data_IF_525633063261
#
_entry.id   IF_525633063261
#
_cell.length_a   1.000
_cell.length_b   1.000
_cell.length_c   1.000
_cell.angle_alpha   90.00
_cell.angle_beta   90.00
_cell.angle_gamma   90.00
#
_symmetry.space_group_name_H-M   'P 1'
#
loop_
_entity.id
_entity.type
_entity.pdbx_description
1 polymer ?
#
# COMPACT_ATOMS: atom_id res chain seq x y z
N UNK A 1 -128.20 -200.99 116.04
CA UNK A 1 -127.88 -200.61 117.29
C UNK A 1 -126.14 -200.09 116.67
N UNK A 2 -125.87 -198.69 117.42
CA UNK A 2 -126.42 -197.67 118.70
C UNK A 2 -127.41 -196.68 117.74
N UNK A 3 -127.38 -195.56 118.15
CA UNK A 3 -128.21 -194.05 118.08
C UNK A 3 -127.36 -193.37 117.86
N UNK A 4 -126.44 -192.51 117.31
CA UNK A 4 -126.06 -191.03 117.07
C UNK A 4 -127.18 -190.09 117.10
N UNK A 5 -126.68 -189.62 117.88
CA UNK A 5 -127.48 -187.96 118.37
C UNK A 5 -127.30 -186.82 117.55
N UNK A 6 -128.32 -185.60 117.01
CA UNK A 6 -128.54 -184.45 116.34
C UNK A 6 -127.70 -183.42 116.65
N UNK A 7 -126.69 -183.36 117.99
CA UNK A 7 -126.31 -182.56 118.22
C UNK A 7 -125.19 -181.99 117.78
N UNK A 8 -123.81 -183.70 116.90
CA UNK A 8 -122.67 -182.94 116.45
C UNK A 8 -122.98 -182.24 115.09
N UNK A 9 -123.84 -182.14 114.14
CA UNK A 9 -124.41 -181.28 113.19
C UNK A 9 -124.49 -179.92 113.65
N UNK A 10 -124.58 -179.64 114.93
CA UNK A 10 -124.68 -177.88 115.19
C UNK A 10 -123.11 -177.28 115.23
N UNK A 11 -122.55 -177.92 115.86
CA UNK A 11 -121.22 -177.75 115.90
C UNK A 11 -120.11 -177.80 114.77
N UNK A 12 -120.11 -178.70 113.64
CA UNK A 12 -119.86 -178.19 112.44
C UNK A 12 -120.74 -177.12 111.79
N UNK A 13 -121.16 -176.73 111.99
CA UNK A 13 -122.72 -175.77 111.14
C UNK A 13 -122.18 -174.27 111.71
N UNK A 14 -121.31 -174.36 113.22
CA UNK A 14 -120.96 -172.89 113.62
C UNK A 14 -119.90 -173.12 113.05
N UNK A 15 -118.67 -174.04 113.35
CA UNK A 15 -117.35 -173.72 113.13
C UNK A 15 -117.35 -172.89 111.39
N UNK A 16 -118.09 -173.45 110.61
CA UNK A 16 -117.96 -173.19 109.32
C UNK A 16 -118.79 -171.34 109.16
N UNK A 17 -119.65 -171.14 110.14
CA UNK A 17 -120.03 -169.63 110.39
C UNK A 17 -118.79 -168.59 110.20
N UNK A 18 -118.21 -169.51 111.39
CA UNK A 18 -116.91 -168.75 112.10
C UNK A 18 -115.89 -168.56 111.36
N UNK A 19 -115.51 -169.82 110.22
CA UNK A 19 -114.61 -169.23 109.38
C UNK A 19 -115.41 -168.40 108.28
N UNK A 20 -116.70 -168.65 107.92
CA UNK A 20 -117.41 -167.39 106.57
C UNK A 20 -117.44 -166.37 107.43
N UNK A 21 -117.45 -165.43 108.46
CA UNK A 21 -117.41 -164.55 108.83
C UNK A 21 -116.13 -164.00 108.88
N UNK A 22 -115.16 -164.62 109.31
CA UNK A 22 -114.18 -164.23 109.08
C UNK A 22 -113.40 -164.00 107.65
N UNK A 23 -113.85 -165.14 106.99
CA UNK A 23 -113.10 -164.72 105.38
C UNK A 23 -114.15 -163.19 104.62
N UNK A 24 -115.62 -163.15 105.37
CA UNK A 24 -116.34 -161.78 104.86
C UNK A 24 -115.40 -160.62 105.77
N UNK A 25 -114.95 -160.41 106.92
CA UNK A 25 -114.34 -159.36 107.62
C UNK A 25 -112.97 -159.61 106.49
N UNK A 26 -112.45 -160.36 106.35
CA UNK A 26 -111.13 -160.30 105.54
C UNK A 26 -111.37 -159.68 103.95
N UNK A 27 -112.36 -159.82 103.54
CA UNK A 27 -112.62 -159.63 102.04
C UNK A 27 -113.25 -158.10 102.10
N UNK A 28 -113.64 -157.93 103.35
CA UNK A 28 -113.86 -156.46 102.95
C UNK A 28 -113.12 -155.96 103.91
N UNK A 29 -112.53 -156.40 104.43
CA UNK A 29 -110.65 -155.78 104.90
C UNK A 29 -109.77 -155.29 103.70
N UNK A 30 -109.55 -156.42 102.50
CA UNK A 30 -109.15 -156.13 101.19
C UNK A 30 -109.74 -155.39 100.41
N UNK A 31 -111.19 -155.33 100.34
CA UNK A 31 -112.16 -154.51 99.60
C UNK A 31 -111.73 -152.72 100.07
N UNK A 32 -112.18 -152.48 100.98
CA UNK A 32 -111.78 -151.22 101.51
C UNK A 32 -109.84 -150.35 101.38
N UNK A 33 -109.57 -151.87 101.35
CA UNK A 33 -107.71 -151.67 100.99
C UNK A 33 -107.89 -151.34 99.90
N UNK A 34 -108.60 -152.09 98.90
CA UNK A 34 -108.13 -152.29 97.66
C UNK A 34 -109.06 -150.83 97.02
N UNK A 35 -110.18 -150.47 97.81
CA UNK A 35 -110.71 -149.02 97.39
C UNK A 35 -109.78 -147.72 97.93
N UNK A 36 -109.11 -147.90 98.96
CA UNK A 36 -108.25 -147.14 99.28
C UNK A 36 -107.11 -146.97 98.31
N UNK A 37 -106.19 -147.63 98.01
CA UNK A 37 -105.41 -147.98 96.81
C UNK A 37 -106.08 -147.51 95.64
N UNK A 38 -107.15 -147.78 94.90
CA UNK A 38 -107.79 -147.47 93.87
C UNK A 38 -107.85 -145.56 94.37
N UNK A 39 -108.52 -145.19 95.28
CA UNK A 39 -108.27 -144.13 95.75
C UNK A 39 -107.22 -142.91 95.66
N UNK A 40 -106.08 -143.88 96.37
CA UNK A 40 -104.37 -143.37 96.12
C UNK A 40 -104.21 -143.67 94.49
N UNK A 41 -104.33 -144.34 93.62
CA UNK A 41 -104.04 -144.83 92.22
C UNK A 41 -104.73 -143.68 91.61
N UNK A 42 -105.93 -143.10 91.59
CA UNK A 42 -106.72 -142.27 90.95
C UNK A 42 -105.95 -140.42 91.73
N UNK A 43 -105.89 -140.29 92.56
CA UNK A 43 -104.98 -139.28 92.96
C UNK A 43 -103.47 -139.14 92.47
N UNK A 44 -102.78 -140.24 92.85
CA UNK A 44 -101.63 -140.04 91.67
C UNK A 44 -101.54 -140.08 90.25
N UNK A 45 -102.53 -140.63 89.92
CA UNK A 45 -103.14 -140.68 88.51
C UNK A 45 -103.59 -139.12 87.86
N UNK A 46 -104.35 -138.72 89.11
CA UNK A 46 -104.51 -136.81 88.86
C UNK A 46 -103.07 -136.40 88.80
N UNK A 47 -102.43 -136.42 89.95
CA UNK A 47 -101.16 -136.17 90.38
C UNK A 47 -100.31 -135.93 89.05
N UNK A 48 -99.82 -137.07 88.67
CA UNK A 48 -99.38 -137.60 86.99
C UNK A 48 -99.81 -136.98 86.23
N UNK A 49 -101.28 -136.63 85.74
CA UNK A 49 -101.71 -135.83 84.75
C UNK A 49 -101.76 -134.03 85.06
N UNK A 50 -101.58 -133.52 86.18
CA UNK A 50 -101.24 -132.29 86.58
C UNK A 50 -99.66 -132.08 86.39
N UNK A 51 -99.03 -132.71 87.43
CA UNK A 51 -97.56 -132.67 87.11
C UNK A 51 -97.43 -132.98 85.67
N UNK A 52 -97.79 -133.90 84.25
CA UNK A 52 -97.16 -133.85 83.11
C UNK A 52 -97.89 -132.59 82.16
N UNK A 53 -99.08 -131.82 83.06
CA UNK A 53 -99.60 -130.77 82.31
C UNK A 53 -98.33 -129.55 82.78
N UNK A 54 -98.10 -129.32 83.99
CA UNK A 54 -97.03 -128.79 84.30
C UNK A 54 -95.90 -128.63 83.65
N UNK A 55 -95.63 -130.06 82.92
CA UNK A 55 -94.18 -130.04 82.45
C UNK A 55 -94.21 -130.05 81.27
N UNK A 56 -95.49 -129.92 80.47
CA UNK A 56 -95.75 -129.57 78.78
C UNK A 56 -95.97 -128.00 78.64
N UNK A 57 -96.23 -127.25 79.99
CA UNK A 57 -96.20 -126.15 80.65
C UNK A 57 -94.60 -125.47 80.14
N UNK A 58 -93.42 -126.30 81.20
CA UNK A 58 -92.29 -125.99 81.63
C UNK A 58 -91.41 -125.80 80.10
N UNK A 59 -92.06 -126.93 79.77
CA UNK A 59 -91.09 -126.92 78.07
C UNK A 59 -91.87 -126.07 76.87
N UNK A 60 -92.94 -125.52 76.67
CA UNK A 60 -93.15 -124.58 76.37
C UNK A 60 -92.41 -123.27 76.50
N UNK A 61 -92.66 -123.01 78.04
CA UNK A 61 -91.77 -122.02 78.20
C UNK A 61 -90.32 -121.93 78.26
N UNK A 62 -89.72 -122.90 78.19
CA UNK A 62 -88.29 -123.08 78.13
C UNK A 62 -87.69 -123.15 76.35
N UNK A 63 -88.67 -123.53 75.87
CA UNK A 63 -88.59 -123.15 74.22
C UNK A 63 -88.91 -122.30 73.65
N UNK A 64 -89.87 -121.10 74.33
CA UNK A 64 -90.20 -119.77 73.99
C UNK A 64 -88.64 -118.80 74.53
N UNK A 65 -88.72 -119.28 76.18
CA UNK A 65 -87.11 -118.35 76.28
C UNK A 65 -85.96 -118.70 75.85
N UNK A 66 -85.52 -119.96 75.13
CA UNK A 66 -84.89 -120.41 74.49
C UNK A 66 -84.83 -119.47 72.74
N UNK A 67 -86.29 -119.53 71.92
CA UNK A 67 -86.22 -118.57 71.22
C UNK A 67 -86.00 -117.12 71.94
N UNK A 68 -86.01 -116.36 72.69
CA UNK A 68 -85.69 -115.28 73.32
C UNK A 68 -84.56 -115.07 73.43
N UNK A 69 -84.20 -115.87 73.78
CA UNK A 69 -82.18 -116.19 74.32
C UNK A 69 -81.51 -115.82 72.76
N UNK A 70 -81.79 -116.53 72.15
CA UNK A 70 -81.01 -116.62 70.47
C UNK A 70 -81.55 -115.83 69.64
N UNK A 71 -83.26 -115.13 69.90
CA UNK A 71 -83.42 -113.66 69.18
C UNK A 71 -82.44 -112.49 70.05
N UNK A 72 -81.90 -112.92 71.36
CA UNK A 72 -81.26 -111.37 71.88
C UNK A 72 -79.62 -111.96 71.57
N UNK A 73 -79.07 -113.10 71.35
CA UNK A 73 -78.03 -113.06 70.70
C UNK A 73 -78.01 -113.07 69.35
N UNK A 74 -78.39 -112.95 68.68
CA UNK A 74 -78.46 -112.30 67.22
C UNK A 74 -78.79 -110.70 67.53
N UNK A 75 -79.55 -110.10 68.14
CA UNK A 75 -79.55 -108.46 68.49
C UNK A 75 -78.40 -108.05 68.94
N UNK A 76 -77.60 -108.67 69.84
CA UNK A 76 -76.59 -108.54 70.26
C UNK A 76 -75.46 -108.41 69.26
N UNK A 77 -75.37 -109.61 68.05
CA UNK A 77 -74.27 -109.83 67.43
C UNK A 77 -74.58 -108.66 66.28
N UNK A 78 -75.67 -108.30 66.23
CA UNK A 78 -75.76 -107.02 65.83
C UNK A 78 -75.38 -105.65 65.80
N UNK A 79 -75.49 -105.25 66.85
CA UNK A 79 -75.10 -104.37 67.24
C UNK A 79 -73.99 -104.31 68.03
N UNK A 80 -73.54 -105.50 67.86
CA UNK A 80 -71.93 -105.44 67.96
C UNK A 80 -71.06 -105.35 66.96
N UNK A 81 -71.92 -105.89 65.36
CA UNK A 81 -71.66 -105.75 63.98
C UNK A 81 -71.44 -103.93 63.49
N UNK A 82 -72.70 -103.50 64.28
CA UNK A 82 -72.87 -101.98 63.72
C UNK A 82 -71.90 -101.07 64.89
N UNK A 83 -71.72 -101.85 65.68
CA UNK A 83 -70.63 -100.43 66.62
C UNK A 83 -69.29 -101.00 66.21
N UNK A 84 -68.77 -102.08 65.86
CA UNK A 84 -67.99 -102.23 64.94
C UNK A 84 -67.57 -101.11 63.85
N UNK A 85 -68.12 -101.15 63.07
CA UNK A 85 -68.88 -100.52 61.83
C UNK A 85 -68.53 -98.72 61.95
N UNK A 86 -69.37 -98.32 63.24
CA UNK A 86 -69.34 -97.35 63.71
C UNK A 86 -68.04 -96.90 64.54
N UNK A 87 -67.46 -97.74 65.01
CA UNK A 87 -65.75 -97.39 65.32
C UNK A 87 -65.05 -97.24 64.32
N UNK A 88 -65.07 -98.33 62.91
CA UNK A 88 -63.97 -98.38 62.13
C UNK A 88 -64.50 -96.87 61.11
N UNK A 89 -65.68 -96.58 60.85
CA UNK A 89 -65.60 -95.19 60.69
C UNK A 89 -65.69 -93.88 61.46
N UNK A 90 -65.72 -93.95 62.51
CA UNK A 90 -65.00 -92.50 63.52
C UNK A 90 -63.64 -92.82 63.77
N UNK A 91 -62.67 -93.30 63.70
CA UNK A 91 -60.90 -93.89 62.90
C UNK A 91 -61.09 -93.19 62.18
N UNK A 92 -61.46 -93.48 60.64
CA UNK A 92 -61.33 -93.31 59.68
C UNK A 92 -61.93 -91.70 59.25
N UNK A 93 -62.75 -91.55 59.64
CA UNK A 93 -63.01 -89.66 60.12
C UNK A 93 -61.96 -88.92 60.79
N UNK A 94 -61.22 -89.47 62.16
CA UNK A 94 -60.70 -88.94 62.55
C UNK A 94 -59.27 -88.98 61.80
N UNK A 95 -58.63 -90.10 60.88
CA UNK A 95 -57.52 -89.88 60.23
C UNK A 95 -57.52 -89.26 59.11
N UNK A 96 -58.79 -88.75 58.65
CA UNK A 96 -59.15 -87.91 57.63
C UNK A 96 -59.38 -86.41 57.90
N UNK A 97 -59.86 -85.83 58.99
CA UNK A 97 -59.77 -84.67 59.76
C UNK A 97 -58.80 -84.73 60.36
N UNK A 98 -57.41 -85.36 60.71
CA UNK A 98 -55.82 -85.30 60.71
C UNK A 98 -55.09 -84.66 59.81
N UNK A 99 -55.80 -85.26 58.67
CA UNK A 99 -54.89 -85.28 57.37
C UNK A 99 -55.27 -84.07 56.19
N UNK A 100 -56.70 -83.80 56.72
CA UNK A 100 -57.66 -81.77 56.26
C UNK A 100 -56.47 -80.92 57.15
N UNK A 101 -56.09 -81.27 58.48
CA UNK A 101 -55.49 -80.39 59.39
C UNK A 101 -54.35 -80.06 58.97
N UNK A 102 -53.64 -81.05 58.68
CA UNK A 102 -52.21 -80.89 58.14
C UNK A 102 -51.80 -80.41 57.12
N UNK A 103 -52.87 -80.89 55.76
CA UNK A 103 -52.77 -79.92 55.10
C UNK A 103 -53.28 -78.14 54.99
N UNK A 104 -53.95 -78.16 55.86
CA UNK A 104 -54.33 -76.88 55.89
C UNK A 104 -53.71 -75.92 56.71
N UNK A 105 -52.64 -76.41 57.75
CA UNK A 105 -51.49 -76.34 58.52
C UNK A 105 -50.50 -75.69 57.53
N UNK A 106 -49.97 -76.92 56.41
CA UNK A 106 -48.96 -76.38 55.15
C UNK A 106 -49.26 -75.42 54.14
N UNK A 107 -50.57 -75.47 53.60
CA UNK A 107 -50.94 -74.22 52.98
C UNK A 107 -51.07 -72.98 53.54
N UNK A 108 -51.15 -73.29 54.91
CA UNK A 108 -50.96 -71.93 55.72
C UNK A 108 -49.66 -70.98 55.67
N UNK A 109 -48.75 -72.30 56.14
CA UNK A 109 -47.61 -72.13 56.34
C UNK A 109 -46.93 -71.50 54.99
N UNK A 110 -47.19 -72.34 53.83
CA UNK A 110 -47.20 -71.46 52.10
C UNK A 110 -47.18 -70.48 52.10
N UNK A 111 -48.45 -69.92 52.59
CA UNK A 111 -49.02 -69.04 52.18
C UNK A 111 -48.42 -67.56 53.25
N UNK A 112 -47.74 -67.76 54.37
CA UNK A 112 -47.33 -66.84 54.58
C UNK A 112 -46.48 -66.83 54.40
N UNK A 113 -45.28 -67.85 53.90
CA UNK A 113 -44.06 -67.02 53.42
C UNK A 113 -43.90 -66.52 52.17
N UNK A 114 -45.12 -66.85 51.22
CA UNK A 114 -45.76 -65.57 49.78
C UNK A 114 -45.75 -64.45 50.40
N UNK A 115 -46.24 -64.45 51.20
CA UNK A 115 -46.96 -63.10 51.75
C UNK A 115 -45.72 -62.12 52.41
N UNK A 116 -44.85 -62.93 52.98
CA UNK A 116 -44.05 -62.45 53.99
C UNK A 116 -42.47 -61.89 52.53
N UNK A 117 -42.41 -62.80 51.64
CA UNK A 117 -41.65 -62.86 50.48
C UNK A 117 -42.05 -61.55 49.31
N UNK A 118 -43.41 -61.54 49.14
CA UNK A 118 -43.92 -60.40 48.39
C UNK A 118 -43.82 -58.91 49.56
N UNK A 119 -44.48 -58.89 50.94
CA UNK A 119 -43.70 -57.91 51.44
C UNK A 119 -42.42 -57.30 51.38
N UNK A 120 -41.31 -58.07 51.58
CA UNK A 120 -39.90 -57.67 51.40
C UNK A 120 -39.88 -57.21 49.89
N UNK A 121 -40.67 -58.16 48.45
CA UNK A 121 -40.27 -57.04 47.36
C UNK A 121 -40.87 -56.38 46.92
N UNK A 122 -42.23 -55.88 47.79
CA UNK A 122 -42.27 -54.70 48.09
C UNK A 122 -41.50 -53.40 48.31
N UNK A 123 -40.76 -53.69 49.31
CA UNK A 123 -39.83 -53.09 50.38
C UNK A 123 -38.63 -52.70 49.39
N UNK A 124 -37.90 -53.56 48.63
CA UNK A 124 -37.06 -53.50 47.51
C UNK A 124 -37.53 -52.60 46.60
N UNK A 125 -38.83 -53.09 46.19
CA UNK A 125 -39.30 -51.49 45.01
C UNK A 125 -39.45 -50.33 45.41
N UNK A 126 -39.70 -50.02 46.74
CA UNK A 126 -40.05 -49.16 47.15
C UNK A 126 -38.64 -48.34 47.23
N UNK A 127 -37.57 -48.82 47.57
CA UNK A 127 -35.97 -48.25 48.19
C UNK A 127 -35.72 -47.76 46.83
N UNK A 128 -35.90 -48.72 45.56
CA UNK A 128 -35.45 -48.32 43.96
C UNK A 128 -36.19 -47.54 43.53
N UNK A 129 -37.49 -47.23 43.65
CA UNK A 129 -38.07 -46.34 43.53
C UNK A 129 -37.73 -45.26 44.26
N UNK A 130 -37.46 -45.18 45.26
CA UNK A 130 -37.12 -43.77 46.01
C UNK A 130 -35.18 -43.68 45.66
N UNK A 131 -34.71 -44.45 45.12
CA UNK A 131 -33.32 -44.18 45.05
C UNK A 131 -33.22 -43.49 43.26
N UNK A 132 -33.96 -43.87 42.63
CA UNK A 132 -34.28 -43.40 41.60
C UNK A 132 -34.55 -41.96 41.42
N UNK A 133 -35.51 -41.99 42.13
CA UNK A 133 -36.01 -40.55 42.40
C UNK A 133 -35.34 -39.30 42.54
N UNK A 134 -33.93 -39.77 43.54
CA UNK A 134 -32.79 -39.19 43.87
C UNK A 134 -31.88 -38.90 42.72
N UNK A 135 -31.62 -40.01 42.20
CA UNK A 135 -31.46 -39.95 40.89
C UNK A 135 -31.59 -38.82 39.59
N UNK A 136 -32.69 -39.21 39.34
CA UNK A 136 -34.04 -38.06 38.57
C UNK A 136 -33.67 -36.93 39.12
N UNK A 137 -33.87 -36.14 40.24
CA UNK A 137 -33.53 -35.09 41.15
C UNK A 137 -31.94 -34.40 40.80
N UNK A 138 -31.19 -35.49 41.12
CA UNK A 138 -29.67 -34.88 40.86
C UNK A 138 -29.11 -34.57 39.46
N UNK A 139 -29.55 -35.47 38.48
CA UNK A 139 -29.35 -35.19 37.17
C UNK A 139 -30.42 -33.83 36.75
N UNK A 140 -31.52 -33.71 37.17
CA UNK A 140 -32.01 -32.48 36.85
C UNK A 140 -31.80 -31.13 37.41
N UNK A 141 -30.56 -30.94 38.38
CA UNK A 141 -30.19 -29.80 39.00
C UNK A 141 -28.77 -29.88 38.24
N UNK A 142 -27.97 -31.15 37.76
CA UNK A 142 -26.87 -31.01 36.94
C UNK A 142 -27.31 -30.40 35.97
N UNK A 143 -28.40 -30.78 34.85
CA UNK A 143 -29.29 -30.32 33.53
C UNK A 143 -29.22 -29.58 33.37
N UNK A 144 -30.23 -28.19 34.92
CA UNK A 144 -30.17 -27.09 34.79
C UNK A 144 -28.97 -26.33 35.25
N UNK A 145 -27.52 -26.53 36.08
CA UNK A 145 -26.71 -26.10 36.16
C UNK A 145 -25.45 -26.00 34.35
N UNK A 146 -25.82 -26.96 33.61
CA UNK A 146 -25.20 -26.84 32.63
C UNK A 146 -25.86 -26.07 31.48
N UNK A 147 -27.44 -25.81 31.41
CA UNK A 147 -27.94 -25.06 30.89
C UNK A 147 -27.07 -23.26 31.21
N UNK A 148 -27.30 -23.04 32.67
CA UNK A 148 -26.34 -21.68 33.04
C UNK A 148 -25.32 -21.62 32.59
N UNK A 149 -24.28 -22.51 32.63
CA UNK A 149 -23.00 -22.61 32.29
C UNK A 149 -23.58 -22.25 30.61
N UNK A 150 -23.86 -22.77 30.11
CA UNK A 150 -24.10 -22.60 28.61
C UNK A 150 -24.49 -20.96 28.31
N UNK A 151 -25.61 -20.44 28.45
CA UNK A 151 -26.34 -19.63 28.61
C UNK A 151 -24.68 -18.64 29.11
N UNK A 152 -23.96 -18.28 30.09
CA UNK A 152 -22.61 -17.51 30.34
C UNK A 152 -21.65 -17.76 29.12
N UNK A 153 -21.47 -18.76 29.05
CA UNK A 153 -20.68 -19.41 28.05
C UNK A 153 -20.88 -18.66 26.57
N UNK A 154 -22.05 -18.57 26.07
CA UNK A 154 -22.75 -18.08 25.36
C UNK A 154 -22.80 -15.93 25.66
N UNK A 155 -23.04 -15.80 26.34
CA UNK A 155 -23.04 -14.06 26.47
C UNK A 155 -21.51 -13.65 26.47
N UNK A 156 -20.36 -14.44 27.09
CA UNK A 156 -19.10 -13.98 27.01
C UNK A 156 -18.45 -14.50 25.65
N UNK A 157 -18.70 -15.42 24.80
CA UNK A 157 -18.16 -15.17 23.59
C UNK A 157 -19.04 -14.36 22.05
N UNK A 158 -20.47 -13.75 22.62
CA UNK A 158 -20.99 -12.76 22.32
C UNK A 158 -20.10 -11.46 21.87
N UNK A 159 -19.57 -11.02 23.49
CA UNK A 159 -18.91 -10.08 24.22
C UNK A 159 -17.68 -10.00 23.00
N UNK A 160 -16.86 -11.18 23.37
CA UNK A 160 -15.34 -11.37 22.86
C UNK A 160 -15.55 -11.50 21.38
N UNK A 161 -16.40 -11.10 20.68
CA UNK A 161 -16.73 -10.82 19.21
C UNK A 161 -17.24 -9.51 19.09
N UNK A 162 -17.67 -8.95 19.61
CA UNK A 162 -17.78 -7.13 19.70
C UNK A 162 -16.65 -6.74 20.26
N UNK A 163 -15.63 -7.37 21.26
CA UNK A 163 -14.17 -6.48 21.49
C UNK A 163 -13.06 -6.40 20.10
N UNK A 164 -13.12 -7.92 19.52
CA UNK A 164 -12.82 -8.33 18.35
C UNK A 164 -12.69 -7.31 17.13
N UNK A 165 -14.40 -7.53 16.94
CA UNK A 165 -14.58 -6.45 15.82
C UNK A 165 -14.25 -5.14 16.14
N UNK A 166 -14.73 -4.49 17.25
CA UNK A 166 -14.21 -2.88 17.74
C UNK A 166 -12.32 -3.03 17.61
N UNK A 167 -11.52 -4.07 17.88
CA UNK A 167 -10.40 -3.74 17.70
C UNK A 167 -10.18 -4.20 16.60
N UNK A 168 -10.41 -4.86 16.07
CA UNK A 168 -10.20 -4.48 14.24
C UNK A 168 -10.19 -3.45 13.54
N UNK A 169 -11.67 -3.09 13.75
CA UNK A 169 -11.66 -1.27 13.68
C UNK A 169 -10.82 -0.35 14.03
N UNK A 170 -10.36 -0.41 14.96
CA UNK A 170 -9.37 0.21 15.92
C UNK A 170 -7.89 0.18 14.59
N UNK A 171 -7.32 -0.64 14.46
CA UNK A 171 -6.61 -1.50 13.64
C UNK A 171 -6.68 -1.12 12.48
N UNK A 172 -7.56 -1.24 11.22
CA UNK A 172 -8.17 -0.33 10.72
C UNK A 172 -7.68 0.54 10.33
N UNK A 173 -8.06 1.97 11.58
CA UNK A 173 -8.13 3.16 11.36
C UNK A 173 -6.72 3.75 11.64
N UNK A 174 -6.38 2.93 12.81
CA UNK A 174 -4.66 3.21 12.88
C UNK A 174 -3.45 3.35 11.80
N UNK A 175 -3.92 2.10 10.62
CA UNK A 175 -3.03 2.03 9.37
C UNK A 175 -3.27 3.39 8.51
N UNK A 176 -4.71 3.66 8.64
CA UNK A 176 -5.14 4.57 7.43
C UNK A 176 -4.59 5.95 7.99
N UNK A 177 -4.75 6.02 9.43
CA UNK A 177 -4.06 7.57 9.96
C UNK A 177 -2.20 7.21 9.67
N UNK A 178 -1.81 6.68 10.02
CA UNK A 178 -0.53 5.68 9.79
C UNK A 178 0.14 5.84 7.79
N UNK A 179 -0.81 6.09 7.06
CA UNK A 179 -0.92 6.29 6.11
C UNK A 179 -0.85 7.30 5.44
N UNK A 180 -1.87 8.56 6.18
CA UNK A 180 -1.73 9.60 5.77
C UNK A 180 -0.74 10.59 6.20
N UNK A 181 -0.55 10.23 7.70
CA UNK A 181 1.19 10.61 8.10
C UNK A 181 2.19 10.83 7.18
N UNK A 182 2.27 9.61 6.48
CA UNK A 182 3.56 9.13 5.53
C UNK A 182 3.54 9.72 4.27
N UNK A 183 1.95 9.67 3.97
CA UNK A 183 2.18 10.79 2.84
C UNK A 183 2.24 12.18 2.81
N UNK A 184 1.95 12.85 4.04
CA UNK A 184 2.70 14.00 4.25
C UNK A 184 3.67 14.16 4.76
N UNK A 185 4.36 13.34 5.22
CA UNK A 185 6.00 13.00 5.87
C UNK A 185 6.73 13.36 4.46
N UNK A 186 6.24 12.58 3.28
CA UNK A 186 6.94 12.75 2.12
C UNK A 186 6.70 14.06 1.40
N UNK A 187 5.46 14.43 1.32
CA UNK A 187 5.01 15.69 0.69
C UNK A 187 6.23 17.15 1.41
N UNK A 188 6.05 16.83 3.13
CA UNK A 188 7.12 17.85 3.48
C UNK A 188 8.29 17.82 3.06
N UNK A 189 9.07 16.55 2.89
CA UNK A 189 10.44 16.07 2.65
C UNK A 189 10.80 16.77 1.13
N UNK A 190 9.64 16.67 -0.23
CA UNK A 190 9.97 17.16 -1.49
C UNK A 190 9.48 18.86 -1.13
N UNK A 191 8.74 19.39 -0.22
CA UNK A 191 9.03 20.94 0.24
C UNK A 191 10.26 21.29 0.54
N UNK A 192 10.77 20.74 1.95
CA UNK A 192 12.14 21.14 2.24
C UNK A 192 13.45 20.96 1.14
N UNK A 193 12.88 20.01 0.38
CA UNK A 193 14.10 20.07 -1.05
C UNK A 193 14.27 20.75 -2.06
N UNK A 194 12.79 21.50 -2.37
CA UNK A 194 12.37 22.87 -3.15
C UNK A 194 12.79 23.90 -2.31
N UNK A 195 12.92 24.12 -1.04
CA UNK A 195 13.22 25.38 -0.48
C UNK A 195 14.65 25.22 -0.52
N UNK A 196 15.47 23.92 -0.08
CA UNK A 196 17.08 23.78 -0.18
C UNK A 196 17.35 24.49 -1.39
N UNK A 197 16.91 23.93 -2.73
CA UNK A 197 17.51 24.46 -3.94
C UNK A 197 17.42 25.90 -4.20
N UNK A 198 15.83 26.16 -3.63
CA UNK A 198 16.07 27.67 -4.10
C UNK A 198 16.88 28.74 -3.00
N UNK A 199 17.11 28.19 -1.88
CA UNK A 199 18.27 28.83 -0.70
C UNK A 199 19.60 28.78 -1.95
N UNK A 200 19.91 28.05 -2.35
CA UNK A 200 21.16 27.48 -2.57
C UNK A 200 21.18 28.74 -4.22
N UNK A 201 19.98 28.54 -4.84
CA UNK A 201 20.26 29.07 -6.31
C UNK A 201 20.11 31.05 -5.67
N UNK A 202 19.61 31.28 -4.62
CA UNK A 202 19.05 32.67 -4.15
C UNK A 202 20.71 33.55 -3.67
N UNK A 203 21.75 31.86 -3.06
CA UNK A 203 23.14 32.55 -2.48
C UNK A 203 23.78 32.08 -3.61
N UNK A 204 23.51 31.71 -5.10
CA UNK A 204 24.32 31.84 -6.09
C UNK A 204 24.03 33.37 -6.40
N UNK A 205 22.74 33.69 -6.71
CA UNK A 205 22.13 35.58 -6.92
C UNK A 205 23.45 36.17 -6.44
N UNK A 206 23.04 35.93 -4.78
CA UNK A 206 23.57 37.24 -3.49
C UNK A 206 24.97 37.10 -4.21
N UNK A 207 25.99 36.30 -4.42
CA UNK A 207 27.46 35.74 -4.85
C UNK A 207 27.84 37.11 -5.90
N UNK A 208 26.61 36.55 -7.21
CA UNK A 208 27.10 36.65 -8.42
C UNK A 208 27.02 38.68 -8.59
N UNK A 209 26.01 38.63 -7.24
CA UNK A 209 25.75 40.43 -7.11
C UNK A 209 26.49 41.05 -6.50
N UNK A 210 27.07 40.13 -5.79
CA UNK A 210 28.63 40.93 -4.55
C UNK A 210 29.32 41.09 -5.56
N UNK A 211 30.01 40.23 -6.92
CA UNK A 211 31.03 40.72 -7.44
C UNK A 211 30.46 41.54 -8.70
N UNK A 212 29.37 41.51 -8.75
CA UNK A 212 28.94 42.89 -9.96
C UNK A 212 29.55 43.98 -9.07
N UNK A 213 28.95 44.13 -7.71
CA UNK A 213 29.14 45.50 -6.97
C UNK A 213 30.64 45.82 -6.69
N UNK A 214 31.26 44.76 -6.53
CA UNK A 214 33.06 45.13 -6.96
C UNK A 214 33.15 45.01 -8.20
N UNK A 215 32.96 44.85 -9.36
CA UNK A 215 33.36 44.94 -10.26
C UNK A 215 33.08 46.52 -10.87
N UNK A 216 31.96 46.86 -10.23
CA UNK A 216 31.20 48.68 -10.76
C UNK A 216 32.13 49.42 -9.69
N UNK A 217 32.58 49.05 -7.85
CA UNK A 217 33.21 50.13 -8.24
C UNK A 217 34.54 50.02 -8.19
N UNK A 218 35.37 49.25 -8.80
CA UNK A 218 36.64 49.13 -9.57
C UNK A 218 36.43 49.94 -10.46
N UNK A 219 35.77 49.84 -11.19
CA UNK A 219 35.19 50.60 -12.49
C UNK A 219 35.05 52.30 -11.95
N UNK A 220 34.33 52.79 -11.18
CA UNK A 220 34.23 53.64 -10.61
C UNK A 220 35.69 54.65 -10.23
N UNK A 221 36.62 53.77 -9.49
CA UNK A 221 37.41 54.24 -8.80
C UNK A 221 38.39 54.42 -10.19
N UNK A 222 38.27 53.22 -11.53
CA UNK A 222 39.56 53.82 -12.41
C UNK A 222 39.02 54.65 -13.12
N UNK A 223 37.51 55.38 -13.17
CA UNK A 223 36.90 57.00 -13.83
C UNK A 223 37.19 57.77 -12.95
N UNK A 224 37.06 57.72 -11.87
CA UNK A 224 37.76 58.35 -10.61
C UNK A 224 39.34 59.41 -11.02
N UNK A 225 40.05 57.94 -10.69
CA UNK A 225 41.28 58.44 -11.34
C UNK A 225 41.46 59.03 -12.37
N UNK A 226 40.80 58.16 -13.54
CA UNK A 226 40.92 58.48 -15.13
C UNK A 226 40.58 60.46 -15.18
N UNK A 227 39.58 60.56 -14.43
CA UNK A 227 39.06 61.72 -14.10
C UNK A 227 40.53 63.16 -13.61
N UNK A 228 40.43 62.48 -12.77
CA UNK A 228 41.68 63.24 -11.92
C UNK A 228 43.18 63.80 -12.15
N UNK A 229 43.45 62.66 -13.94
CA UNK A 229 44.42 62.55 -14.23
C UNK A 229 43.99 64.02 -15.23
N UNK A 230 43.02 63.24 -16.30
CA UNK A 230 42.68 64.67 -16.98
C UNK A 230 42.37 65.70 -16.72
N UNK A 231 42.08 65.90 -15.11
CA UNK A 231 42.02 67.52 -15.02
C UNK A 231 43.82 67.74 -14.60
N UNK A 232 44.55 67.34 -14.07
CA UNK A 232 45.98 67.35 -14.44
C UNK A 232 46.21 67.62 -15.38
N UNK A 233 46.30 67.06 -17.00
CA UNK A 233 46.03 67.40 -17.91
C UNK A 233 45.72 68.63 -18.26
N UNK A 234 44.78 68.96 -17.92
CA UNK A 234 43.88 70.09 -18.47
C UNK A 234 44.46 71.34 -17.50
N UNK A 235 44.78 71.08 -16.27
CA UNK A 235 45.49 72.15 -15.45
C UNK A 235 47.29 72.75 -16.32
N UNK A 236 47.72 71.09 -16.79
CA UNK A 236 49.27 71.11 -17.23
C UNK A 236 48.76 72.32 -18.75
N UNK A 237 47.99 71.55 -19.55
CA UNK A 237 48.00 72.00 -20.56
C UNK A 237 47.68 73.45 -21.00
N UNK A 238 46.23 74.29 -19.79
CA UNK A 238 46.78 75.39 -19.12
C UNK A 238 47.57 76.35 -18.98
N UNK A 239 47.84 75.96 -17.92
CA UNK A 239 49.55 76.49 -17.64
C UNK A 239 50.59 76.76 -18.79
N UNK A 240 50.60 75.63 -19.56
CA UNK A 240 51.46 75.96 -20.69
C UNK A 240 51.07 76.75 -21.60
N UNK A 241 50.18 77.42 -22.08
CA UNK A 241 48.79 78.23 -22.61
C UNK A 241 49.19 79.62 -22.05
N UNK A 242 48.71 79.89 -20.57
CA UNK A 242 49.10 80.66 -19.92
C UNK A 242 50.40 81.21 -19.82
N UNK A 243 51.58 80.34 -20.01
CA UNK A 243 53.22 81.05 -20.50
C UNK A 243 53.48 80.54 -22.23
N UNK A 244 52.66 80.31 -23.16
CA UNK A 244 53.23 80.34 -24.46
C UNK A 244 52.14 81.52 -25.05
N UNK A 245 51.36 82.00 -24.39
CA UNK A 245 50.38 83.45 -24.49
C UNK A 245 51.26 84.61 -24.79
N UNK A 246 51.77 85.13 -23.23
CA UNK A 246 52.83 86.33 -23.49
C UNK A 246 54.01 86.17 -23.91
N UNK A 247 54.70 84.81 -24.24
CA UNK A 247 55.66 84.48 -24.81
C UNK A 247 55.60 84.65 -26.44
N UNK A 248 54.45 84.37 -26.76
CA UNK A 248 53.99 84.50 -28.25
C UNK A 248 53.52 86.40 -28.79
N UNK A 249 52.92 86.85 -27.59
CA UNK A 249 52.56 88.58 -27.57
C UNK A 249 54.08 89.31 -27.70
N UNK A 250 55.24 88.65 -26.80
CA UNK A 250 56.49 89.40 -26.93
C UNK A 250 57.07 88.98 -27.88
N UNK A 251 57.17 88.11 -28.35
CA UNK A 251 57.44 87.65 -29.98
C UNK A 251 57.04 88.41 -30.97
N UNK A 252 55.89 88.63 -30.52
CA UNK A 252 55.04 89.68 -31.67
C UNK A 252 55.16 90.95 -31.62
N UNK A 253 55.14 91.55 -30.44
CA UNK A 253 55.69 93.02 -29.95
C UNK A 253 57.12 93.15 -30.48
N UNK A 254 58.42 92.15 -30.27
CA UNK A 254 59.40 92.44 -31.05
C UNK A 254 59.56 92.51 -32.76
N UNK A 255 58.67 91.50 -33.30
CA UNK A 255 58.98 91.32 -34.75
C UNK A 255 58.10 93.24 -35.35
N UNK A 256 57.04 93.53 -34.39
CA UNK A 256 56.08 94.23 -34.61
C UNK A 256 57.33 95.79 -34.70
N UNK A 257 58.06 95.59 -33.75
CA UNK A 257 59.55 96.39 -33.51
C UNK A 257 60.03 96.39 -34.35
N UNK A 258 60.85 95.33 -34.88
CA UNK A 258 61.33 95.11 -36.14
C UNK A 258 61.51 95.48 -37.23
N UNK A 259 59.63 95.30 -38.08
CA UNK A 259 59.06 95.57 -38.34
C UNK A 259 59.14 97.86 -38.37
N UNK A 260 58.92 98.67 -37.55
CA UNK A 260 58.97 99.72 -37.38
C UNK A 260 60.69 100.51 -37.44
N UNK A 261 61.30 99.78 -37.02
CA UNK A 261 62.49 99.71 -37.67
C UNK A 261 63.07 99.93 -39.21
N UNK A 262 63.07 99.17 -39.52
CA UNK A 262 62.79 98.16 -41.19
C UNK A 262 62.21 99.26 -41.75
N UNK A 263 60.61 99.85 -41.64
CA UNK A 263 60.36 100.72 -42.23
C UNK A 263 60.79 102.44 -42.34
N UNK A 264 61.28 102.94 -41.09
CA UNK A 264 62.06 103.90 -40.59
C UNK A 264 63.63 103.86 -41.60
N UNK A 265 63.94 102.48 -41.94
CA UNK A 265 65.20 102.20 -42.56
C UNK A 265 65.27 102.56 -44.02
N UNK A 266 64.09 102.25 -44.57
CA UNK A 266 63.28 102.55 -45.64
C UNK A 266 62.69 103.96 -46.04
N UNK A 267 62.48 104.47 -45.74
CA UNK A 267 62.42 105.69 -45.24
C UNK A 267 63.34 106.48 -45.08
N UNK A 268 64.49 106.24 -44.62
CA UNK A 268 65.50 106.80 -44.67
C UNK A 268 66.34 106.64 -45.80
N UNK A 269 66.30 104.97 -46.56
CA UNK A 269 66.97 104.64 -47.63
C UNK A 269 65.89 105.53 -48.85
N UNK A 270 64.55 105.98 -48.83
CA UNK A 270 64.19 106.29 -49.89
C UNK A 270 64.37 108.18 -49.54
N UNK A 271 64.90 108.21 -48.83
CA UNK A 271 65.27 109.82 -49.08
C UNK A 271 66.76 110.34 -49.60
N UNK A 272 67.80 109.55 -48.78
CA UNK A 272 69.08 109.28 -50.10
C UNK A 272 68.48 108.62 -50.64
N UNK A 273 67.79 108.06 -51.58
CA UNK A 273 67.77 107.76 -53.25
C UNK A 273 67.54 108.99 -53.89
N UNK A 274 66.36 109.65 -53.27
CA UNK A 274 65.68 110.92 -53.51
C UNK A 274 67.11 111.68 -53.82
N UNK A 275 67.84 112.06 -52.62
CA UNK A 275 68.62 113.08 -52.72
C UNK A 275 69.63 112.79 -53.78
N UNK A 276 70.56 111.29 -54.25
CA UNK A 276 71.43 111.08 -55.07
C UNK A 276 70.27 110.96 -56.75
N UNK A 277 68.86 110.95 -56.30
CA UNK A 277 68.28 111.41 -57.66
C UNK A 277 68.20 112.55 -58.27
N UNK A 278 68.70 113.77 -57.39
CA UNK A 278 68.94 114.96 -57.32
C UNK A 278 70.12 115.51 -57.45
N UNK A 279 70.92 114.94 -56.92
CA UNK A 279 72.72 114.66 -57.34
C UNK A 279 72.58 114.35 -58.93
N UNK A 280 72.19 113.00 -59.02
CA UNK A 280 72.01 112.71 -60.89
C UNK A 280 71.81 113.58 -61.26
N UNK A 281 70.24 114.12 -61.40
CA UNK A 281 69.58 115.11 -62.20
C UNK A 281 70.54 116.22 -62.31
N UNK A 282 71.06 116.89 -60.99
CA UNK A 282 71.84 117.94 -61.17
C UNK A 282 73.42 117.64 -62.39
N UNK A 283 73.77 116.76 -61.85
CA UNK A 283 75.01 116.12 -63.06
C UNK A 283 74.64 115.86 -64.31
N UNK A 284 73.31 115.79 -64.38
CA UNK A 284 72.85 116.11 -65.92
C UNK A 284 72.29 116.79 -66.78
N UNK A 285 71.78 118.19 -65.43
CA UNK A 285 71.98 119.73 -66.45
C UNK A 285 73.05 120.15 -66.23
N UNK A 286 74.53 119.42 -65.90
CA UNK A 286 76.06 120.30 -65.62
C UNK A 286 76.34 119.26 -66.92
N UNK A 287 75.92 118.21 -67.39
CA UNK A 287 75.85 117.60 -69.02
C UNK A 287 75.27 118.26 -69.91
N UNK A 288 74.38 118.70 -69.96
CA UNK A 288 73.93 119.36 -71.27
C UNK A 288 74.13 120.85 -71.09
N UNK A 289 74.88 121.61 -70.26
CA UNK A 289 75.29 122.97 -70.06
C UNK A 289 76.82 122.77 -70.76
N UNK A 290 77.25 121.23 -70.40
CA UNK A 290 78.40 121.09 -71.21
C UNK A 290 78.17 121.30 -72.92
N UNK A 291 77.78 119.91 -73.15
CA UNK A 291 77.43 120.20 -74.26
C UNK A 291 77.17 121.19 -75.14
N UNK A 292 76.39 122.28 -74.48
CA UNK A 292 75.61 123.62 -74.87
C UNK A 292 77.07 124.54 -74.96
N UNK A 293 78.46 124.44 -74.44
CA UNK A 293 79.17 124.84 -74.27
C UNK A 293 80.33 124.44 -75.44
N UNK A 294 80.31 123.03 -75.64
CA UNK A 294 80.66 122.55 -76.68
C UNK A 294 80.19 122.86 -78.18
N UNK A 295 79.15 123.13 -78.52
CA UNK A 295 78.04 123.12 -79.47
C UNK A 295 78.84 125.09 -80.04
N UNK A 296 78.69 125.80 -78.67
CA UNK A 296 79.10 126.58 -79.11
C UNK A 296 80.64 126.79 -79.17
N UNK A 297 81.58 125.93 -78.48
CA UNK A 297 82.89 126.05 -79.41
C UNK A 297 82.77 125.05 -80.78
N UNK A 298 82.66 124.50 -81.07
CA UNK A 298 81.80 123.85 -82.70
C UNK A 298 81.85 125.12 -83.20
N UNK A 299 80.81 126.34 -83.29
CA UNK A 299 80.20 127.12 -83.87
C UNK A 299 81.68 128.53 -83.92
N UNK A 300 82.09 128.36 -82.80
CA UNK A 300 83.59 129.35 -83.32
C UNK A 300 84.39 128.49 -84.14
N UNK A 301 84.63 127.08 -83.62
CA UNK A 301 85.54 126.68 -84.16
C UNK A 301 85.46 126.79 -86.16
N UNK A 302 84.43 126.69 -86.59
CA UNK A 302 83.58 126.96 -88.28
C UNK A 302 83.82 128.55 -88.07
N UNK A 303 83.39 129.33 -87.24
CA UNK A 303 83.72 130.42 -87.98
C UNK A 303 84.99 131.28 -87.92
N UNK A 304 85.65 130.49 -87.48
CA UNK A 304 87.19 130.65 -87.51
C UNK A 304 87.78 129.86 -88.88
N UNK A 305 87.50 128.56 -89.04
CA UNK A 305 87.96 128.22 -90.24
C UNK A 305 86.68 128.83 -91.61
N UNK A 306 85.71 129.71 -91.44
CA UNK A 306 85.66 130.79 -92.53
C UNK A 306 86.02 131.57 -92.92
N UNK A 307 86.56 132.57 -91.43
CA UNK A 307 87.78 133.34 -91.39
C UNK A 307 89.20 133.09 -92.01
N UNK A 308 89.55 132.15 -91.79
CA UNK A 308 90.87 131.42 -92.48
C UNK A 308 90.62 130.83 -93.68
N UNK A 309 89.40 130.79 -94.37
CA UNK A 309 89.36 129.99 -96.27
C UNK A 309 89.04 131.93 -96.72
N UNK A 310 88.31 132.55 -95.90
CA UNK A 310 88.38 134.16 -96.94
C UNK A 310 90.05 134.69 -96.73
N UNK A 311 90.42 133.94 -96.03
CA UNK A 311 92.18 134.86 -95.55
C UNK A 311 93.20 134.04 -96.71
N UNK A 312 92.80 132.93 -96.55
CA UNK A 312 93.35 132.04 -98.00
C UNK A 312 92.93 132.40 -99.11
N UNK A 313 91.88 132.85 -99.53
CA UNK A 313 91.04 133.03 -100.81
C UNK A 313 92.18 134.74 -101.39
N UNK A 314 91.31 135.61 -100.35
CA UNK A 314 92.58 136.81 -100.51
C UNK A 314 94.34 136.77 -100.53
N UNK A 315 94.88 135.81 -99.79
CA UNK A 315 95.80 135.85 -100.03
C UNK A 315 96.17 135.11 -101.61
N UNK A 316 95.55 134.13 -102.21
CA UNK A 316 95.77 134.01 -103.47
C UNK A 316 95.60 134.68 -104.28
N UNK A 317 94.58 135.89 -104.29
CA UNK A 317 94.34 136.55 -105.39
C UNK A 317 95.70 137.77 -105.26
N UNK A 318 96.68 137.98 -104.47
CA UNK A 318 96.99 139.27 -104.30
C UNK A 318 98.71 138.42 -104.79
N UNK A 319 99.01 136.82 -104.61
CA UNK A 319 100.44 136.56 -104.92
C UNK A 319 100.07 135.91 -106.61
N UNK A 320 99.25 135.69 -107.09
CA UNK A 320 98.89 135.57 -108.40
C UNK A 320 99.49 136.67 -109.51
N UNK A 321 99.16 137.42 -108.95
CA UNK A 321 99.84 139.05 -109.58
C UNK A 321 101.58 139.33 -109.72
N UNK A 322 102.67 138.92 -109.33
CA UNK A 322 103.57 139.06 -109.06
C UNK A 322 105.00 138.72 -108.88
N UNK A 323 105.10 137.16 -109.72
CA UNK A 323 105.97 136.55 -110.40
C UNK A 323 105.81 135.98 -111.67
N UNK A 324 107.17 136.34 -112.53
CA UNK A 324 107.34 134.91 -113.81
C UNK A 324 108.72 134.29 -113.00
N UNK A 325 108.92 133.29 -112.58
CA UNK A 325 110.04 132.27 -111.96
C UNK A 325 109.49 131.72 -111.45
N UNK A 326 109.30 130.34 -111.87
CA UNK A 326 109.21 129.40 -111.28
C UNK A 326 109.80 128.05 -110.15
N UNK A 327 109.11 127.61 -109.18
CA UNK A 327 109.79 127.43 -107.68
C UNK A 327 110.62 126.27 -107.18
N UNK A 328 111.26 126.30 -106.21
CA UNK A 328 111.85 125.49 -105.80
C UNK A 328 110.40 124.72 -104.40
N UNK A 329 111.42 123.23 -104.40
CA UNK A 329 110.34 122.84 -102.79
C UNK A 329 111.41 122.59 -101.79
N UNK A 330 111.47 122.79 -100.65
CA UNK A 330 111.37 122.68 -99.11
C UNK A 330 110.87 122.33 -98.04
N UNK A 331 110.95 121.45 -97.40
CA UNK A 331 110.44 121.24 -96.05
C UNK A 331 108.79 121.14 -95.42
N UNK A 332 108.67 119.77 -94.90
CA UNK A 332 107.30 119.42 -94.24
C UNK A 332 107.45 118.71 -92.77
N UNK A 333 107.09 119.50 -91.53
CA UNK A 333 107.37 118.42 -90.27
C UNK A 333 105.83 117.86 -89.44
N UNK A 334 105.95 116.96 -88.71
CA UNK A 334 104.83 116.41 -87.63
C UNK A 334 103.71 117.01 -87.83
N UNK A 335 102.42 115.97 -86.67
CA UNK A 335 103.03 115.12 -85.53
C UNK A 335 102.56 114.55 -85.38
N UNK A 336 102.69 113.50 -84.79
CA UNK A 336 101.85 112.55 -83.06
C UNK A 336 100.37 113.18 -83.08
N UNK A 337 99.91 112.44 -82.21
CA UNK A 337 99.63 111.33 -81.70
C UNK A 337 98.45 110.72 -81.53
N UNK A 338 98.26 109.42 -80.93
CA UNK A 338 97.19 108.91 -80.90
C UNK A 338 96.99 107.84 -79.38
N UNK A 339 95.89 108.00 -78.59
CA UNK A 339 95.39 107.23 -77.83
C UNK A 339 93.56 107.32 -77.86
N UNK A 340 93.11 105.64 -77.67
CA UNK A 340 91.94 105.48 -77.36
C UNK A 340 91.37 104.35 -76.26
N UNK A 341 90.41 104.69 -76.14
CA UNK A 341 89.84 103.93 -74.96
C UNK A 341 87.76 103.59 -74.94
N UNK A 342 87.48 102.37 -75.26
CA UNK A 342 86.15 102.35 -74.66
C UNK A 342 85.60 101.28 -74.25
N UNK A 343 84.43 100.45 -73.64
CA UNK A 343 84.29 99.16 -73.39
C UNK A 343 82.83 98.29 -72.81
N UNK A 344 82.60 97.28 -72.85
CA UNK A 344 81.44 96.54 -72.29
C UNK A 344 81.04 95.44 -72.00
N UNK A 345 79.95 95.16 -71.27
CA UNK A 345 79.48 94.18 -70.62
C UNK A 345 79.84 92.52 -71.37
N UNK A 346 79.18 91.28 -70.58
CA UNK A 346 77.93 90.84 -69.42
C UNK A 346 77.89 89.61 -68.76
N UNK A 347 76.78 89.57 -67.70
CA UNK A 347 76.32 88.12 -67.19
C UNK A 347 76.71 86.66 -67.03
N UNK A 348 75.78 85.81 -66.86
CA UNK A 348 74.30 85.56 -66.69
C UNK A 348 74.12 83.80 -65.21
N UNK A 349 72.85 83.53 -65.42
CA UNK A 349 72.39 82.06 -64.70
C UNK A 349 71.06 81.30 -65.10
N UNK A 350 70.76 80.24 -64.72
CA UNK A 350 70.15 79.17 -63.30
C UNK A 350 69.57 78.39 -63.45
N UNK A 351 69.01 77.57 -62.63
CA UNK A 351 67.44 76.63 -61.89
C UNK A 351 68.06 74.79 -62.39
N UNK A 352 66.94 73.44 -62.14
CA UNK A 352 65.88 73.63 -61.66
C UNK A 352 65.32 72.12 -61.14
N UNK A 353 64.50 71.68 -60.69
CA UNK A 353 64.17 70.09 -60.16
C UNK A 353 62.61 69.77 -60.60
N UNK A 354 61.43 68.51 -59.82
CA UNK A 354 61.78 67.37 -59.06
C UNK A 354 60.96 66.26 -59.43
N UNK A 355 60.50 65.01 -58.35
CA UNK A 355 59.25 63.89 -58.51
C UNK A 355 59.28 62.46 -58.37
N UNK A 356 58.27 61.75 -58.05
CA UNK A 356 58.55 60.15 -57.72
C UNK A 356 57.14 59.19 -57.71
N UNK A 357 56.69 58.17 -57.09
CA UNK A 357 56.46 56.71 -57.06
C UNK A 357 55.32 56.31 -56.56
N UNK A 358 54.79 54.95 -56.82
CA UNK A 358 53.80 53.91 -55.57
C UNK A 358 53.10 52.73 -56.12
N UNK A 359 52.20 51.57 -55.32
CA UNK A 359 52.39 50.29 -54.93
C UNK A 359 50.64 49.10 -54.84
N UNK A 360 51.01 47.95 -54.45
CA UNK A 360 50.00 47.25 -53.87
C UNK A 360 49.03 45.59 -54.53
N UNK A 361 48.60 45.05 -53.14
CA UNK A 361 48.37 43.41 -53.39
C UNK A 361 47.35 42.39 -52.90
N UNK A 362 47.19 41.40 -52.59
CA UNK A 362 46.24 40.12 -51.57
C UNK A 362 45.48 39.07 -52.59
N UNK A 363 44.33 38.32 -52.00
CA UNK A 363 43.98 37.02 -52.24
C UNK A 363 42.85 36.10 -51.21
N UNK A 364 42.16 34.85 -51.46
CA UNK A 364 41.17 33.79 -50.87
C UNK A 364 40.28 33.57 -51.75
N UNK A 365 39.62 32.03 -50.98
CA UNK A 365 38.79 30.94 -51.17
C UNK A 365 37.42 30.20 -50.10
N UNK A 366 36.93 29.61 -50.77
CA UNK A 366 35.30 29.09 -50.03
C UNK A 366 34.63 27.34 -50.13
N UNK A 367 34.07 26.82 -49.36
CA UNK A 367 33.83 25.01 -49.09
C UNK A 367 32.88 23.79 -49.57
N UNK A 368 31.83 23.17 -48.79
CA UNK A 368 31.64 21.22 -49.22
C UNK A 368 30.15 21.21 -49.37
N UNK A 369 29.85 20.00 -49.72
CA UNK A 369 28.98 18.83 -48.58
C UNK A 369 28.20 17.37 -49.23
N UNK A 370 27.89 16.96 -48.68
CA UNK A 370 26.75 15.30 -49.23
C UNK A 370 26.83 14.46 -47.95
N UNK A 371 25.47 13.91 -48.10
CA UNK A 371 24.82 12.38 -47.06
C UNK A 371 24.31 11.57 -47.49
N UNK A 372 24.36 10.47 -47.14
CA UNK A 372 23.56 8.80 -47.39
C UNK A 372 22.97 8.62 -46.04
N UNK A 373 21.68 7.51 -46.16
CA UNK A 373 20.52 6.78 -45.43
C UNK A 373 21.49 5.82 -44.87
N UNK A 374 20.74 5.30 -43.35
CA UNK A 374 20.94 4.02 -42.76
C UNK A 374 19.80 3.23 -42.64
N UNK A 375 19.43 1.87 -42.42
CA UNK A 375 18.58 1.19 -41.40
C UNK A 375 18.71 1.21 -40.00
N UNK A 376 17.94 0.61 -39.29
CA UNK A 376 17.86 0.72 -37.62
C UNK A 376 17.51 -0.35 -37.38
N UNK A 377 17.67 -0.57 -36.50
CA UNK A 377 17.43 -1.87 -34.98
C UNK A 377 16.15 -2.37 -34.89
N UNK A 378 15.44 -3.54 -35.41
CA UNK A 378 14.21 -3.72 -35.12
C UNK A 378 13.38 -3.43 -33.68
N UNK A 379 14.41 -4.11 -32.72
CA UNK A 379 13.78 -3.85 -31.19
C UNK A 379 14.11 -2.50 -31.11
N UNK A 380 15.17 -1.86 -30.80
CA UNK A 380 15.17 -0.55 -30.80
C UNK A 380 13.90 0.38 -31.43
N UNK A 381 13.50 0.16 -32.24
CA UNK A 381 12.01 1.26 -32.96
C UNK A 381 10.75 0.10 -32.17
N UNK A 382 11.22 -0.91 -32.10
CA UNK A 382 9.35 -1.72 -31.65
C UNK A 382 9.85 -1.22 -29.68
N UNK A 383 10.96 -0.75 -29.27
CA UNK A 383 11.08 -0.78 -27.79
C UNK A 383 10.76 0.98 -27.84
N UNK A 384 11.32 1.72 -28.24
CA UNK A 384 10.76 3.13 -28.46
C UNK A 384 9.17 3.35 -28.81
N UNK A 385 8.77 2.81 -29.82
CA UNK A 385 7.21 2.98 -29.95
C UNK A 385 6.42 2.15 -28.89
N UNK A 386 6.76 1.55 -28.33
CA UNK A 386 6.29 1.13 -26.89
C UNK A 386 6.03 2.26 -26.15
N UNK A 387 6.76 3.03 -25.73
CA UNK A 387 7.34 4.72 -24.94
C UNK A 387 6.85 5.45 -25.66
N UNK A 388 6.71 5.99 -26.74
CA UNK A 388 6.33 7.04 -27.17
C UNK A 388 4.61 7.35 -26.75
N UNK A 389 4.50 8.56 -26.33
CA UNK A 389 3.55 9.23 -26.28
C UNK A 389 2.64 9.29 -27.42
N UNK A 390 1.50 9.43 -27.31
CA UNK A 390 0.39 10.07 -28.57
C UNK A 390 0.55 9.60 -30.15
N UNK A 391 1.07 8.37 -30.16
CA UNK A 391 1.28 7.58 -31.48
C UNK A 391 -0.19 7.49 -32.12
N UNK A 392 -0.49 7.20 -33.02
CA UNK A 392 -1.85 6.78 -33.77
C UNK A 392 -2.11 5.59 -32.49
N UNK A 393 -4.08 5.63 -32.75
CA UNK A 393 -4.37 4.45 -31.69
C UNK A 393 -4.60 3.35 -32.59
N UNK A 394 -4.42 3.18 -33.96
CA UNK A 394 -4.87 2.08 -34.59
C UNK A 394 -3.27 0.78 -34.60
N UNK A 395 -3.39 -0.37 -34.51
CA UNK A 395 -2.49 -1.12 -34.72
C UNK A 395 -1.15 -1.15 -36.30
N UNK A 396 -2.64 -0.81 -37.06
CA UNK A 396 -2.12 -1.28 -38.91
C UNK A 396 -1.18 0.29 -38.84
N UNK A 397 -1.30 1.59 -38.29
CA UNK A 397 -0.56 2.31 -38.61
C UNK A 397 0.80 2.34 -37.56
N UNK A 398 0.62 1.82 -36.43
CA UNK A 398 1.42 1.27 -35.50
C UNK A 398 2.85 0.78 -36.24
N UNK A 399 2.44 -0.41 -36.92
CA UNK A 399 3.26 -1.17 -37.76
C UNK A 399 3.52 -0.79 -38.97
N UNK A 400 3.04 0.27 -39.88
CA UNK A 400 3.47 0.58 -40.65
C UNK A 400 4.65 1.90 -40.43
N UNK A 401 4.62 2.60 -39.50
CA UNK A 401 5.58 3.23 -38.71
C UNK A 401 6.47 2.61 -38.46
N UNK A 402 6.61 1.78 -37.68
CA UNK A 402 7.54 1.01 -37.18
C UNK A 402 8.36 0.48 -38.85
N UNK A 403 7.97 -0.31 -39.79
CA UNK A 403 8.14 -0.80 -40.27
C UNK A 403 9.03 0.58 -41.66
N UNK A 404 8.48 1.54 -41.62
CA UNK A 404 9.54 2.82 -42.11
C UNK A 404 10.54 3.53 -41.35
N UNK A 405 10.71 3.26 -39.79
CA UNK A 405 12.00 3.48 -39.55
C UNK A 405 12.81 2.41 -39.33
N UNK A 406 12.63 1.11 -39.29
CA UNK A 406 13.57 0.07 -39.31
C UNK A 406 14.25 0.34 -40.68
N UNK A 407 13.74 0.55 -42.78
CA UNK A 407 13.50 0.44 -43.62
C UNK A 407 15.15 2.29 -43.81
N UNK A 408 15.06 2.86 -42.21
CA UNK A 408 16.28 3.71 -42.46
C UNK A 408 15.45 5.02 -43.25
N UNK A 409 14.37 5.65 -43.12
CA UNK A 409 13.38 6.86 -43.30
C UNK A 409 13.80 7.64 -42.12
N UNK A 410 13.77 9.38 -42.11
CA UNK A 410 13.84 10.38 -41.64
C UNK A 410 13.00 10.43 -40.89
N UNK A 411 12.82 10.23 -39.14
CA UNK A 411 11.59 9.96 -38.43
C UNK A 411 10.60 11.11 -38.13
N UNK A 412 10.91 12.13 -39.07
CA UNK A 412 9.81 13.41 -39.08
C UNK A 412 8.91 12.96 -40.38
N UNK A 413 9.55 12.19 -41.17
CA UNK A 413 8.56 11.49 -42.43
C UNK A 413 8.07 10.62 -42.12
N UNK A 414 8.59 9.31 -41.81
CA UNK A 414 7.80 8.66 -41.34
C UNK A 414 7.04 8.41 -40.59
N UNK A 415 6.77 9.24 -39.36
CA UNK A 415 6.14 10.04 -38.44
C UNK A 415 4.52 10.71 -39.65
N UNK A 416 5.13 11.32 -40.31
CA UNK A 416 4.23 12.35 -41.46
C UNK A 416 3.38 11.33 -42.04
N UNK A 417 3.88 10.56 -42.65
CA UNK A 417 2.92 8.95 -43.70
C UNK A 417 1.64 8.73 -42.66
N UNK A 418 1.78 8.56 -41.32
CA UNK A 418 1.25 7.54 -40.57
C UNK A 418 -0.07 8.43 -39.67
N UNK A 419 0.53 9.75 -39.43
CA UNK A 419 -0.63 10.43 -38.73
C UNK A 419 -0.26 11.86 -39.02
N UNK A 420 -1.18 12.45 -39.42
CA UNK A 420 -1.21 14.03 -39.84
C UNK A 420 -2.59 14.69 -39.05
N UNK A 421 -2.04 15.68 -38.81
CA UNK A 421 -1.72 16.48 -37.79
C UNK A 421 -0.08 15.92 -37.17
N UNK A 422 1.06 15.99 -37.41
CA UNK A 422 2.10 15.39 -36.87
C UNK A 422 1.78 16.16 -34.73
N UNK A 423 1.89 14.63 -34.10
CA UNK A 423 2.05 14.72 -32.83
C UNK A 423 3.60 15.48 -32.37
N UNK A 424 3.60 16.40 -31.98
CA UNK A 424 5.20 17.49 -31.64
C UNK A 424 5.74 16.36 -30.58
N UNK A 425 4.82 16.32 -29.78
CA UNK A 425 5.88 15.41 -28.36
C UNK A 425 6.13 13.67 -28.97
N UNK A 426 5.23 12.63 -29.72
CA UNK A 426 5.92 11.79 -30.37
C UNK A 426 6.89 11.90 -31.19
N UNK A 427 7.09 13.43 -32.37
CA UNK A 427 8.35 13.42 -33.05
C UNK A 427 9.44 13.60 -31.84
N UNK A 428 9.31 14.50 -31.00
CA UNK A 428 10.60 14.73 -30.41
C UNK A 428 10.97 13.58 -29.57
N UNK A 429 10.36 12.32 -28.93
CA UNK A 429 10.87 11.17 -28.12
C UNK A 429 11.58 10.12 -29.54
N UNK A 430 10.94 10.52 -31.00
CA UNK A 430 11.25 9.33 -32.09
C UNK A 430 12.53 10.08 -32.37
N UNK A 431 12.87 11.45 -32.59
CA UNK A 431 14.15 12.41 -32.67
C UNK A 431 15.15 11.98 -31.74
N UNK A 432 15.16 11.78 -30.32
CA UNK A 432 15.66 11.25 -29.71
C UNK A 432 16.37 10.42 -29.14
N UNK A 433 15.08 9.41 -29.57
CA UNK A 433 15.69 7.70 -29.31
C UNK A 433 16.07 6.92 -30.82
N UNK A 434 15.82 7.46 -31.59
CA UNK A 434 16.36 6.93 -32.58
C UNK A 434 16.99 7.74 -34.13
N UNK A 435 17.25 8.96 -33.69
CA UNK A 435 18.18 10.43 -34.02
C UNK A 435 17.09 10.49 -35.16
N UNK A 436 17.54 12.09 -35.73
CA UNK A 436 17.24 12.40 -37.14
C UNK A 436 17.63 11.75 -38.15
N UNK A 437 17.46 12.49 -39.38
CA UNK A 437 18.67 11.87 -40.50
C UNK A 437 19.44 13.39 -40.58
#
# INVERSE_FOLDING_TARGET
MAQETPQDLAAQAQSLREIIATMESETSGMEGRLDGARAELADLESQVAETAAALEEQQTSVTVLQAQEDQLRAAIAEAEAERAAQQTASEALTVEMATQTEQAEAERAQHQADFEAMTAALADLSGRVEAARAEDARLAEQLEAARAESSELSERLETARAEDSALSGQLEAARAESGELSERLETARAEDSALSEQLETARAEEARLSERLQDLGASEQEQTERLTNLEAEIATAAGRLDEDIPARQAELEAIQAQISDRTAELEDLSAQRETLQAEVAGSQELADQIAAQESQAADLQVQVRTLTAELDDLTQARDAALAAAQPEPEVVPEPAEVATADSETPEPAGAAAPEAPAPEEVAAAAPLDGVTLQPRDAAQVGATLAVVPGLPASPDQRARLRDLLIEGHCTIDALREVQNPINRQSLLVLVSELGGC
#
